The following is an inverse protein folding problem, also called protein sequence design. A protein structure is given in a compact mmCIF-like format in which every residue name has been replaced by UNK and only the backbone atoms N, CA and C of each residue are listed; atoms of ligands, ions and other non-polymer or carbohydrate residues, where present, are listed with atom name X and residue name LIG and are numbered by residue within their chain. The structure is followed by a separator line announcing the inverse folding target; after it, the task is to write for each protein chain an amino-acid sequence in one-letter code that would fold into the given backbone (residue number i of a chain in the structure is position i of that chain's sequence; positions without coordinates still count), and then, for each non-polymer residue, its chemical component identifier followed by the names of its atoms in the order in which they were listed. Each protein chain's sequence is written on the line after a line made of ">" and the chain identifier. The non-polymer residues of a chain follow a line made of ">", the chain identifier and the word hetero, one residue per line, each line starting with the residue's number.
data_IF_049151421531
#
_entry.id   IF_049151421531
#
_cell.length_a   1.000
_cell.length_b   1.000
_cell.length_c   1.000
_cell.angle_alpha   90.00
_cell.angle_beta   90.00
_cell.angle_gamma   90.00
#
_symmetry.space_group_name_H-M   'P 1'
#
loop_
_entity.id
_entity.type
_entity.pdbx_description
1 polymer ?
#
# COMPACT_ATOMS: atom_id res chain seq x y z
N UNK A 1 -18.30 10.71 -5.32
CA UNK A 1 -17.12 11.62 -6.10
C UNK A 1 -15.95 10.50 -6.67
N UNK A 2 -15.68 10.46 -7.66
CA UNK A 2 -14.38 9.96 -8.44
C UNK A 2 -12.95 10.45 -7.94
N UNK A 3 -12.40 9.55 -7.64
CA UNK A 3 -10.86 9.62 -7.55
C UNK A 3 -9.68 9.13 -7.60
N UNK A 4 -8.83 9.20 -8.09
CA UNK A 4 -7.85 8.32 -8.52
C UNK A 4 -6.16 7.90 -8.01
N UNK A 5 -5.78 6.92 -7.61
CA UNK A 5 -4.99 6.14 -6.72
C UNK A 5 -3.85 5.65 -7.83
N UNK A 6 -2.68 6.26 -6.86
CA UNK A 6 -1.51 6.52 -8.24
C UNK A 6 0.28 6.20 -7.00
N UNK A 7 0.72 5.29 -7.51
CA UNK A 7 2.24 5.27 -6.87
C UNK A 7 2.78 6.02 -7.41
N UNK A 8 3.99 6.92 -6.73
CA UNK A 8 4.49 8.03 -6.85
C UNK A 8 6.17 7.33 -6.56
N UNK A 9 6.90 6.97 -7.85
CA UNK A 9 8.34 7.09 -7.40
C UNK A 9 9.03 7.20 -9.38
N UNK A 10 9.89 7.17 -9.37
CA UNK A 10 10.83 6.87 -10.77
C UNK A 10 10.17 5.56 -11.58
N UNK A 11 9.25 5.47 -11.84
CA UNK A 11 8.55 4.65 -12.34
C UNK A 11 8.26 5.04 -13.75
N UNK A 12 9.38 5.85 -14.78
CA UNK A 12 8.96 6.20 -16.15
C UNK A 12 9.48 5.24 -16.78
N UNK A 13 8.76 5.05 -17.75
CA UNK A 13 8.71 4.01 -18.87
C UNK A 13 10.11 4.74 -20.32
N UNK A 14 10.78 3.94 -20.21
CA UNK A 14 11.52 4.41 -21.44
C UNK A 14 11.22 4.64 -22.81
N UNK A 15 10.00 4.48 -22.73
CA UNK A 15 9.23 4.33 -24.36
C UNK A 15 8.55 5.49 -25.03
N UNK A 16 8.64 6.11 -25.68
CA UNK A 16 8.33 6.97 -26.58
C UNK A 16 6.81 7.29 -26.46
N UNK A 17 6.76 8.99 -26.03
CA UNK A 17 4.97 9.81 -26.12
C UNK A 17 4.00 8.91 -27.53
N UNK A 18 3.29 7.89 -27.01
CA UNK A 18 1.52 7.70 -26.88
C UNK A 18 1.01 6.55 -25.96
N UNK A 19 0.55 7.12 -24.95
CA UNK A 19 0.09 6.13 -24.01
C UNK A 19 1.74 5.94 -22.74
N UNK A 20 1.74 6.51 -22.13
CA UNK A 20 2.76 6.68 -21.30
C UNK A 20 2.00 6.05 -20.29
N UNK A 21 1.93 4.65 -20.15
CA UNK A 21 1.44 3.62 -19.36
C UNK A 21 2.24 3.63 -18.03
N UNK A 22 2.10 4.61 -16.83
CA UNK A 22 2.92 4.68 -15.65
C UNK A 22 2.22 3.56 -15.17
N UNK A 23 3.71 2.86 -14.68
CA UNK A 23 3.28 1.75 -13.74
C UNK A 23 2.42 1.87 -13.03
N UNK A 24 2.91 2.88 -12.31
CA UNK A 24 2.32 3.37 -10.75
C UNK A 24 0.38 3.46 -10.88
N UNK A 25 0.34 3.73 -12.49
CA UNK A 25 -1.19 3.64 -11.86
C UNK A 25 -1.93 2.91 -11.63
N UNK A 26 -2.85 2.93 -9.96
CA UNK A 26 -3.32 1.68 -9.87
C UNK A 26 -4.72 1.43 -10.71
N UNK A 27 -5.33 2.78 -10.50
CA UNK A 27 -7.10 2.82 -10.99
C UNK A 27 -7.71 3.64 -10.91
N UNK A 28 -9.10 4.16 -11.14
CA UNK A 28 -9.75 5.32 -10.59
C UNK A 28 -10.73 3.97 -9.46
N UNK A 29 -10.91 5.37 -8.19
CA UNK A 29 -11.59 4.60 -6.85
C UNK A 29 -12.80 5.49 -7.55
N UNK A 30 -14.06 4.82 -6.95
CA UNK A 30 -15.37 5.29 -6.83
C UNK A 30 -15.65 5.33 -5.39
N UNK A 31 -16.34 6.43 -4.61
CA UNK A 31 -16.47 7.22 -3.24
C UNK A 31 -17.76 7.00 -3.58
N UNK A 32 -18.63 6.23 -2.33
CA UNK A 32 -19.82 5.86 -1.91
C UNK A 32 -20.33 7.01 -1.53
N UNK A 33 -21.96 7.24 -1.25
CA UNK A 33 -22.34 8.08 -0.26
C UNK A 33 -21.91 8.84 0.77
N UNK A 34 -21.00 7.92 1.56
CA UNK A 34 -20.70 8.25 2.99
C UNK A 34 -18.74 9.13 2.43
N UNK A 35 -18.42 8.77 0.86
CA UNK A 35 -17.50 9.15 1.13
C UNK A 35 -16.23 7.56 0.73
N UNK A 36 -16.68 6.55 0.92
CA UNK A 36 -15.80 5.31 1.41
C UNK A 36 -15.50 4.66 0.50
N UNK A 37 -14.23 4.51 -0.33
CA UNK A 37 -14.12 3.93 -1.44
C UNK A 37 -13.48 2.68 -1.13
N UNK A 38 -13.76 1.55 -2.00
CA UNK A 38 -12.95 -0.16 -2.12
C UNK A 38 -11.77 -0.36 -2.94
N UNK A 39 -10.83 -0.67 -2.67
CA UNK A 39 -10.25 -0.81 -3.93
C UNK A 39 -9.51 -2.35 -3.76
N UNK A 40 -9.70 -3.61 -4.44
CA UNK A 40 -8.97 -4.80 -4.83
C UNK A 40 -8.37 -5.08 -5.81
N UNK A 41 -7.24 -5.33 -6.06
CA UNK A 41 -6.50 -5.60 -7.52
C UNK A 41 -5.37 -6.15 -7.95
N UNK A 42 -4.59 -6.81 -8.79
CA UNK A 42 -3.47 -7.21 -9.26
C UNK A 42 -2.94 -6.38 -10.50
N UNK A 43 -1.85 -5.38 -9.62
CA UNK A 43 -0.86 -4.89 -10.89
C UNK A 43 0.17 -5.92 -11.00
N UNK A 44 0.01 -6.21 -12.86
CA UNK A 44 1.85 -6.97 -13.12
C UNK A 44 2.73 -6.01 -13.24
N UNK A 45 4.30 -6.39 -13.21
CA UNK A 45 4.89 -5.55 -13.20
C UNK A 45 5.45 -4.76 -11.63
N UNK A 46 4.81 -4.94 -10.90
CA UNK A 46 5.07 -3.98 -9.63
C UNK A 46 5.31 -4.97 -8.58
N UNK A 47 6.60 -5.09 -8.08
CA UNK A 47 7.39 -5.63 -7.10
C UNK A 47 7.47 -4.91 -5.72
N UNK A 48 6.65 -5.47 -4.89
CA UNK A 48 6.98 -4.67 -3.07
C UNK A 48 8.05 -4.39 -2.83
N UNK A 49 9.23 -4.76 -2.89
CA UNK A 49 10.46 -4.73 -2.83
C UNK A 49 10.45 -2.89 -3.48
N UNK A 50 10.48 -2.88 -4.07
CA UNK A 50 10.62 -1.65 -4.98
C UNK A 50 9.89 -0.32 -4.86
N UNK A 51 8.52 -0.87 -4.34
CA UNK A 51 7.83 -0.01 -3.40
C UNK A 51 7.73 0.66 -2.03
N UNK A 52 8.96 -0.22 -1.41
CA UNK A 52 9.05 0.32 0.09
C UNK A 52 9.53 1.77 0.06
N UNK A 53 9.38 2.85 0.86
CA UNK A 53 9.77 4.08 0.75
C UNK A 53 9.18 5.00 -0.28
N UNK A 54 8.19 4.54 -1.16
CA UNK A 54 7.80 5.31 -2.26
C UNK A 54 6.24 6.07 -1.26
N UNK A 55 5.69 6.86 -2.61
CA UNK A 55 4.42 7.09 -1.88
C UNK A 55 3.29 6.63 -2.69
N UNK A 56 1.80 6.40 -2.13
CA UNK A 56 0.93 6.03 -2.88
C UNK A 56 0.15 7.35 -2.54
N UNK A 57 -0.31 8.16 -3.50
CA UNK A 57 -1.35 9.35 -3.96
C UNK A 57 -2.58 9.35 -4.59
N UNK A 58 -3.43 10.04 -3.79
CA UNK A 58 -5.15 10.10 -4.52
C UNK A 58 -5.18 11.42 -5.05
N UNK A 59 -5.59 11.23 -6.26
CA UNK A 59 -5.97 12.87 -6.89
C UNK A 59 -7.24 12.61 -7.39
N UNK A 60 -7.55 13.82 -7.81
CA UNK A 60 -9.28 14.46 -7.73
C UNK A 60 -9.36 13.84 -9.11
N UNK A 61 -8.57 14.16 -9.95
CA UNK A 61 -9.01 14.02 -11.28
C UNK A 61 -8.03 13.05 -12.74
N UNK A 62 -8.26 12.78 -13.45
CA UNK A 62 -7.46 11.46 -14.40
C UNK A 62 -6.67 11.61 -15.11
N UNK A 63 -6.42 13.74 -15.16
CA UNK A 63 -5.22 14.57 -15.68
C UNK A 63 -4.34 14.70 -15.12
N UNK A 64 -4.75 14.43 -13.44
CA UNK A 64 -3.38 14.54 -12.16
C UNK A 64 -2.91 15.44 -12.44
N UNK A 65 -3.31 16.89 -12.98
CA UNK A 65 -2.58 18.52 -13.45
C UNK A 65 -3.01 19.10 -11.80
N UNK A 66 -3.74 18.93 -11.45
CA UNK A 66 -3.71 19.16 -9.56
C UNK A 66 -3.13 18.44 -8.80
N UNK A 67 -2.47 19.01 -7.42
CA UNK A 67 -2.11 18.47 -6.67
C UNK A 67 -3.08 17.45 -6.13
N UNK A 68 -2.12 15.95 -5.29
CA UNK A 68 -2.61 15.26 -4.68
C UNK A 68 -3.25 15.59 -3.49
N UNK A 69 -4.56 15.19 -3.71
CA UNK A 69 -5.31 15.19 -2.50
C UNK A 69 -4.59 14.77 -1.40
N UNK A 70 -4.26 13.63 -1.18
CA UNK A 70 -3.86 12.93 0.00
C UNK A 70 -2.49 11.93 -0.32
N UNK A 71 -1.70 12.00 0.44
CA UNK A 71 -0.32 10.67 0.25
C UNK A 71 0.26 9.95 1.40
N UNK A 72 0.80 9.04 1.20
CA UNK A 72 0.97 8.07 2.14
C UNK A 72 2.40 7.17 2.07
N UNK A 73 3.22 7.15 2.80
CA UNK A 73 4.51 6.14 2.46
C UNK A 73 4.06 4.72 2.82
N UNK A 74 4.83 3.77 1.62
CA UNK A 74 4.04 2.20 1.59
C UNK A 74 5.80 2.12 2.76
N UNK A 75 5.33 1.61 3.63
CA UNK A 75 5.94 1.16 4.87
C UNK A 75 5.71 -0.17 4.91
N UNK A 76 6.92 -0.94 5.22
CA UNK A 76 6.62 -2.35 5.31
C UNK A 76 5.75 -3.04 6.67
N UNK A 77 5.13 -4.02 6.25
CA UNK A 77 4.03 -4.72 6.86
C UNK A 77 5.28 -6.28 7.07
N UNK A 78 4.54 -6.74 8.20
CA UNK A 78 5.17 -8.43 8.27
C UNK A 78 4.02 -8.64 7.78
N UNK A 79 4.36 -10.25 7.23
CA UNK A 79 4.06 -11.32 7.01
C UNK A 79 2.82 -11.53 8.14
N UNK A 80 1.85 -12.71 7.47
CA UNK A 80 1.28 -13.10 8.72
C UNK A 80 1.83 -14.19 9.32
N UNK A 81 2.15 -14.35 10.71
CA UNK A 81 2.59 -15.78 11.65
C UNK A 81 4.39 -15.18 11.30
N UNK A 82 4.70 -13.48 11.33
CA UNK A 82 6.33 -12.86 10.65
C UNK A 82 6.60 -12.80 12.03
N UNK A 83 6.08 -11.95 12.44
CA UNK A 83 6.24 -10.84 13.59
C UNK A 83 5.71 -11.03 14.83
N UNK A 84 6.17 -12.39 15.42
CA UNK A 84 6.01 -12.32 16.95
C UNK A 84 6.66 -11.51 17.89
N UNK A 85 5.97 -11.02 18.56
CA UNK A 85 6.21 -9.86 19.70
C UNK A 85 6.46 -10.85 20.84
N UNK A 86 7.41 -9.84 21.68
CA UNK A 86 7.60 -9.74 23.00
C UNK A 86 7.74 -9.16 23.75
N UNK A 87 6.75 -8.72 24.35
CA UNK A 87 6.87 -7.79 25.75
C UNK A 87 7.54 -7.53 26.99
N UNK A 88 8.75 -6.48 27.22
CA UNK A 88 9.79 -6.73 28.29
C UNK A 88 9.69 -5.37 29.21
N UNK A 89 9.59 -6.02 30.53
CA UNK A 89 10.12 -4.48 31.29
C UNK A 89 11.75 -4.25 30.81
N UNK A 90 12.09 -2.93 31.73
CA UNK A 90 13.31 -2.33 31.53
C UNK A 90 14.35 -2.99 31.43
N UNK A 91 14.33 -3.96 32.62
CA UNK A 91 15.32 -4.95 33.14
C UNK A 91 15.98 -6.14 32.39
N UNK A 92 14.72 -6.36 31.39
CA UNK A 92 15.00 -7.45 30.30
C UNK A 92 14.09 -8.40 30.76
N UNK A 93 13.47 -8.28 31.94
CA UNK A 93 12.30 -9.31 32.16
C UNK A 93 11.06 -9.31 31.26
N UNK A 94 10.97 -10.59 30.16
CA UNK A 94 9.81 -10.94 29.63
C UNK A 94 8.46 -11.01 30.20
N UNK A 95 7.54 -10.16 29.56
CA UNK A 95 5.91 -10.11 30.49
C UNK A 95 5.14 -11.23 29.71
N UNK A 96 5.63 -11.03 28.69
CA UNK A 96 4.47 -12.10 27.31
C UNK A 96 5.26 -12.20 26.22
N UNK A 97 4.99 -13.38 26.10
CA UNK A 97 5.89 -13.53 24.24
C UNK A 97 4.66 -14.17 23.49
N UNK A 98 4.19 -13.54 22.03
CA UNK A 98 3.85 -14.65 21.07
C UNK A 98 5.01 -15.75 20.33
N UNK A 99 3.93 -16.53 20.06
CA UNK A 99 4.71 -17.89 20.06
C UNK A 99 3.86 -18.93 18.15
N UNK A 100 4.73 -19.58 17.40
CA UNK A 100 4.08 -19.95 16.86
C UNK A 100 2.71 -21.14 17.12
N UNK A 101 2.56 -20.74 18.36
CA UNK A 101 1.78 -22.19 18.41
C UNK A 101 0.58 -21.49 18.88
N UNK A 102 0.42 -19.83 19.18
CA UNK A 102 -0.56 -18.63 19.07
C UNK A 102 -0.98 -18.39 17.83
N UNK A 103 -0.58 -18.82 16.63
CA UNK A 103 -0.85 -18.42 15.22
C UNK A 103 -1.92 -19.70 15.23
N UNK A 104 -3.10 -19.39 15.02
CA UNK A 104 -4.34 -20.71 14.51
C UNK A 104 -5.01 -19.88 13.37
N UNK A 105 -4.25 -20.83 12.14
CA UNK A 105 -4.82 -20.71 10.82
C UNK A 105 -5.99 -20.94 11.02
N UNK A 106 -7.39 -19.98 10.40
CA UNK A 106 -8.90 -20.06 10.58
C UNK A 106 -8.97 -21.59 9.14
N UNK A 107 -9.67 -22.52 9.60
CA UNK A 107 -9.95 -23.28 8.56
C UNK A 107 -10.95 -22.93 7.92
N UNK A 108 -10.83 -22.28 6.50
CA UNK A 108 -11.57 -22.13 5.68
C UNK A 108 -12.69 -22.98 4.94
#
# INVERSE_FOLDING_TARGET
>A
MSSILRLKGPWRSSCAATLDMWIGDLETLEADKKGEAFFLGVKKNLRVADLIGQSVVLYRTEDKSEAGIEAAVIARSAGVGENYKKLCTCDGTIIWESSSNDFVTAKV
#
